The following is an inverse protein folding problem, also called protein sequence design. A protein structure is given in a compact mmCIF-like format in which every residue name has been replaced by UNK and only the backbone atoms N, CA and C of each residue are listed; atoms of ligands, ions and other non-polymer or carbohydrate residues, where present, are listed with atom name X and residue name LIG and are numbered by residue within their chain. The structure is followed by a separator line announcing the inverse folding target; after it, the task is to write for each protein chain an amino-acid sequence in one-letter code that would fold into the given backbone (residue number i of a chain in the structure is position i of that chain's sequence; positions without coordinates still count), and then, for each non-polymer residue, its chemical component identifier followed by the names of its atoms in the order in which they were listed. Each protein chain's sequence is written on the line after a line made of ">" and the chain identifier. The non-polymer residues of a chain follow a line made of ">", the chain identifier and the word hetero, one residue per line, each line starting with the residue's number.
data_IF_857617104861
#
_entry.id   IF_857617104861
#
_cell.length_a   1.000
_cell.length_b   1.000
_cell.length_c   1.000
_cell.angle_alpha   90.00
_cell.angle_beta   90.00
_cell.angle_gamma   90.00
#
_symmetry.space_group_name_H-M   'P 1'
#
loop_
_entity.id
_entity.type
_entity.pdbx_description
1 polymer ?
#
# COMPACT_ATOMS: atom_id res chain seq x y z
N UNK A 1 17.34 21.82 -23.32
CA UNK A 1 17.37 22.76 -22.02
C UNK A 1 16.40 21.37 -21.10
N UNK A 2 17.11 21.66 -19.84
CA UNK A 2 16.65 20.63 -18.83
C UNK A 2 15.49 21.31 -18.42
N UNK A 3 14.26 20.93 -18.57
CA UNK A 3 12.90 21.42 -17.61
C UNK A 3 13.63 21.23 -16.28
N UNK A 4 12.71 22.39 -15.57
CA UNK A 4 12.97 22.28 -13.96
C UNK A 4 11.81 21.60 -13.61
N UNK A 5 12.21 20.46 -12.68
CA UNK A 5 11.41 19.60 -12.21
C UNK A 5 10.24 19.83 -10.99
N UNK A 6 9.19 20.18 -11.05
CA UNK A 6 8.27 20.69 -10.11
C UNK A 6 7.91 19.42 -9.33
N UNK A 7 6.96 19.58 -8.36
CA UNK A 7 7.09 18.91 -6.93
C UNK A 7 5.49 18.11 -7.20
N UNK A 8 5.40 17.02 -6.30
CA UNK A 8 3.83 16.37 -6.62
C UNK A 8 2.49 17.53 -6.47
N UNK A 9 3.19 18.10 -5.01
CA UNK A 9 2.10 19.49 -4.61
C UNK A 9 2.23 20.35 -5.29
N UNK A 10 3.40 21.31 -6.28
CA UNK A 10 3.42 21.77 -7.44
C UNK A 10 2.95 21.81 -8.42
N UNK A 11 2.66 20.26 -8.79
CA UNK A 11 1.52 19.79 -9.84
C UNK A 11 0.21 20.04 -9.44
N UNK A 12 -0.23 19.67 -8.59
CA UNK A 12 -1.34 19.47 -7.81
C UNK A 12 -1.86 21.41 -7.95
N UNK A 13 -1.12 21.89 -7.44
CA UNK A 13 -1.55 23.34 -7.76
C UNK A 13 -1.92 23.77 -9.09
N UNK A 14 -0.94 23.83 -9.64
CA UNK A 14 -0.84 23.72 -11.49
C UNK A 14 -2.63 23.21 -11.96
N UNK A 15 -2.65 21.78 -11.95
CA UNK A 15 -3.41 20.52 -11.97
C UNK A 15 -5.01 21.90 -11.62
N UNK A 16 -5.29 22.28 -10.37
CA UNK A 16 -6.34 23.35 -9.49
C UNK A 16 -6.55 24.45 -10.42
N UNK A 17 -5.62 24.62 -10.67
CA UNK A 17 -5.90 26.22 -11.74
C UNK A 17 -6.21 25.92 -13.13
N UNK A 18 -5.17 24.56 -13.79
CA UNK A 18 -5.95 24.24 -15.57
C UNK A 18 -7.09 23.62 -15.56
N UNK A 19 -7.73 22.82 -14.01
CA UNK A 19 -9.32 22.47 -13.88
C UNK A 19 -10.44 23.84 -13.70
N UNK A 20 -9.72 24.93 -13.25
CA UNK A 20 -10.55 26.15 -13.47
C UNK A 20 -10.74 27.50 -14.95
N UNK A 21 -11.64 26.26 -15.61
CA UNK A 21 -12.15 26.83 -16.97
C UNK A 21 -12.68 28.15 -17.20
N UNK A 22 -13.07 28.54 -15.85
CA UNK A 22 -14.01 30.29 -15.73
C UNK A 22 -12.88 30.90 -16.22
N UNK A 23 -11.76 31.04 -15.65
CA UNK A 23 -10.59 31.99 -16.16
C UNK A 23 -10.76 32.87 -14.90
N UNK A 24 -11.61 32.62 -13.51
CA UNK A 24 -12.05 32.97 -12.58
C UNK A 24 -10.83 33.31 -11.50
N UNK A 25 -10.22 33.98 -10.74
CA UNK A 25 -9.14 34.22 -9.83
C UNK A 25 -9.55 33.22 -8.54
N UNK A 26 -8.48 32.46 -8.81
CA UNK A 26 -8.57 31.93 -7.31
C UNK A 26 -7.25 32.46 -6.20
N UNK A 27 -8.46 32.91 -4.82
CA UNK A 27 -7.34 33.37 -3.85
C UNK A 27 -6.17 31.98 -3.32
N UNK A 28 -5.35 32.57 -2.73
CA UNK A 28 -4.05 31.86 -2.28
C UNK A 28 -4.94 31.02 -0.85
N UNK A 29 -5.43 31.97 -0.04
CA UNK A 29 -6.41 30.75 1.15
C UNK A 29 -7.32 29.69 0.39
N UNK A 30 -8.00 30.07 -0.89
CA UNK A 30 -8.84 29.03 -1.25
C UNK A 30 -7.70 27.95 -1.83
N UNK A 31 -6.83 27.84 -2.71
CA UNK A 31 -6.29 27.09 -3.01
C UNK A 31 -5.39 26.46 -1.64
N UNK A 32 -5.30 26.82 -0.81
CA UNK A 32 -4.70 26.57 0.53
C UNK A 32 -6.02 25.42 1.42
N UNK A 33 -6.71 25.77 1.32
CA UNK A 33 -8.41 25.24 1.35
C UNK A 33 -8.69 23.92 1.20
N UNK A 34 -8.56 23.84 -0.67
CA UNK A 34 -8.89 23.41 -1.63
C UNK A 34 -7.95 21.67 -0.93
N UNK A 35 -6.63 22.38 -1.15
CA UNK A 35 -5.73 21.31 -0.96
C UNK A 35 -4.82 21.03 0.54
N UNK A 36 -5.90 21.38 1.30
CA UNK A 36 -5.66 20.97 2.97
C UNK A 36 -4.46 21.29 3.31
N UNK A 37 -3.40 22.70 2.77
CA UNK A 37 -1.77 22.67 3.19
C UNK A 37 -2.23 24.30 4.09
N UNK A 38 -1.10 24.91 3.91
CA UNK A 38 -1.10 26.29 4.97
C UNK A 38 -0.86 27.16 3.56
N UNK A 39 -1.27 28.54 3.70
CA UNK A 39 -0.97 29.53 2.72
C UNK A 39 0.04 30.20 2.66
N UNK A 40 1.14 29.58 3.65
CA UNK A 40 2.79 30.47 3.80
C UNK A 40 3.36 28.65 2.86
N UNK A 41 2.43 27.57 2.51
CA UNK A 41 3.30 26.20 2.14
C UNK A 41 3.17 26.71 -0.04
N UNK A 42 1.90 27.29 -0.09
CA UNK A 42 0.86 27.83 -1.29
C UNK A 42 1.89 29.15 -1.83
N UNK A 43 2.10 29.72 -1.39
CA UNK A 43 3.06 31.47 -1.48
C UNK A 43 4.67 30.98 -1.72
N UNK A 44 5.34 29.53 -0.52
CA UNK A 44 6.40 29.22 -0.98
C UNK A 44 6.83 28.47 -2.15
N UNK A 45 5.49 27.88 -2.95
CA UNK A 45 5.85 26.90 -3.99
C UNK A 45 5.28 27.96 -5.36
N UNK A 46 4.56 28.79 -5.36
CA UNK A 46 3.95 29.90 -6.55
C UNK A 46 5.30 30.14 -6.89
N UNK A 47 6.45 31.05 -6.71
CA UNK A 47 7.50 31.15 -7.34
C UNK A 47 8.59 30.16 -8.27
N UNK A 48 8.08 28.95 -7.94
CA UNK A 48 8.56 28.01 -8.92
C UNK A 48 7.33 27.41 -9.65
N UNK A 49 6.29 27.15 -9.57
CA UNK A 49 5.36 27.35 -9.91
C UNK A 49 5.26 28.55 -11.44
N UNK A 50 5.51 29.71 -11.21
CA UNK A 50 5.36 30.64 -12.11
C UNK A 50 6.06 30.56 -13.21
N UNK A 51 7.69 30.05 -12.43
CA UNK A 51 8.83 29.92 -13.70
C UNK A 51 8.44 28.52 -14.19
N UNK A 52 8.04 27.73 -14.04
CA UNK A 52 7.90 26.64 -14.51
C UNK A 52 6.39 26.98 -15.66
N UNK A 53 5.33 27.36 -15.70
CA UNK A 53 4.64 27.92 -16.33
C UNK A 53 5.00 28.81 -17.59
N UNK A 54 6.11 30.15 -17.21
CA UNK A 54 6.40 30.75 -17.85
C UNK A 54 7.58 29.85 -18.94
N UNK A 55 8.63 29.08 -18.46
CA UNK A 55 8.94 28.29 -18.90
C UNK A 55 8.25 27.13 -20.41
N UNK A 56 7.34 26.80 -19.64
CA UNK A 56 6.58 26.25 -20.89
C UNK A 56 5.44 26.93 -21.85
N UNK A 57 5.51 28.44 -21.91
CA UNK A 57 4.71 29.89 -22.51
C UNK A 57 3.24 29.92 -21.92
N UNK A 58 2.78 29.59 -20.44
CA UNK A 58 1.74 29.34 -20.50
C UNK A 58 1.49 31.19 -19.69
N UNK A 59 0.14 31.71 -19.78
CA UNK A 59 0.14 32.51 -19.24
C UNK A 59 -0.96 32.89 -18.08
N UNK A 60 -0.07 33.06 -16.70
CA UNK A 60 -0.19 33.00 -15.46
C UNK A 60 -0.80 34.58 -14.89
N UNK A 61 -1.91 34.49 -14.30
CA UNK A 61 -2.17 35.97 -13.68
C UNK A 61 -1.84 36.00 -12.67
N UNK A 62 -1.56 36.81 -11.93
CA UNK A 62 -1.34 37.14 -10.65
C UNK A 62 -1.59 38.76 -10.28
N UNK A 63 -2.91 38.70 -9.55
CA UNK A 63 -3.61 40.42 -9.12
C UNK A 63 -3.62 40.58 -7.88
N UNK A 64 -3.18 41.19 -7.49
CA UNK A 64 -3.26 41.48 -5.67
C UNK A 64 -4.38 42.17 -5.58
N UNK A 65 -4.56 41.35 -4.10
CA UNK A 65 -6.02 41.57 -3.73
C UNK A 65 -7.20 41.01 -4.46
N UNK A 66 -7.30 39.96 -5.57
CA UNK A 66 -8.04 39.08 -6.44
C UNK A 66 -7.81 37.82 -6.30
N UNK A 67 -6.42 37.19 -6.79
CA UNK A 67 -6.30 36.03 -6.66
C UNK A 67 -5.05 35.66 -7.65
N UNK A 68 -5.14 34.47 -8.26
CA UNK A 68 -4.35 33.68 -9.67
C UNK A 68 -5.32 33.02 -10.02
N UNK A 69 -4.81 32.99 -11.46
CA UNK A 69 -5.50 32.26 -12.64
C UNK A 69 -4.55 32.07 -14.12
N UNK A 70 -4.79 30.83 -14.62
CA UNK A 70 -4.21 30.56 -15.70
C UNK A 70 -5.31 31.45 -16.84
N UNK A 71 -4.77 32.37 -17.35
CA UNK A 71 -5.17 32.80 -18.72
C UNK A 71 -5.17 32.43 -20.00
N UNK A 72 -5.44 31.01 -20.14
CA UNK A 72 -5.56 30.18 -21.55
C UNK A 72 -6.76 29.83 -21.80
N UNK A 73 -6.90 29.10 -22.91
CA UNK A 73 -8.11 28.41 -23.19
C UNK A 73 -8.34 27.05 -22.83
N UNK A 74 -9.53 26.63 -23.39
CA UNK A 74 -9.46 25.41 -22.67
C UNK A 74 -8.90 24.38 -23.38
N UNK A 75 -8.20 24.38 -24.51
CA UNK A 75 -7.56 23.35 -25.23
C UNK A 75 -5.94 23.86 -24.78
N UNK A 76 -5.14 24.82 -24.55
CA UNK A 76 -4.32 24.85 -23.63
C UNK A 76 -4.05 24.74 -22.26
N UNK A 77 -5.35 24.68 -21.35
CA UNK A 77 -5.83 24.21 -20.29
C UNK A 77 -5.91 22.46 -19.94
N UNK A 78 -6.05 21.86 -20.80
CA UNK A 78 -6.44 20.30 -21.66
C UNK A 78 -4.93 19.57 -21.68
N UNK A 79 -4.38 20.58 -22.64
CA UNK A 79 -2.62 20.15 -22.73
C UNK A 79 -2.10 20.69 -21.37
N UNK A 80 -1.98 21.52 -20.68
CA UNK A 80 -1.40 21.31 -19.38
C UNK A 80 -1.87 19.95 -18.40
N UNK A 81 -2.76 19.79 -18.54
CA UNK A 81 -3.44 18.56 -17.93
C UNK A 81 -2.54 17.41 -18.21
N UNK A 82 -2.38 17.26 -19.40
CA UNK A 82 -1.79 16.20 -20.26
C UNK A 82 -0.54 15.76 -19.97
N UNK A 83 0.01 17.61 -20.30
CA UNK A 83 1.68 17.70 -20.22
C UNK A 83 2.02 17.14 -18.89
N UNK A 84 1.42 17.74 -17.42
CA UNK A 84 1.63 16.95 -16.15
C UNK A 84 1.09 15.14 -15.78
N UNK A 85 0.65 15.39 -16.73
CA UNK A 85 0.31 13.33 -16.32
C UNK A 85 1.79 12.95 -17.33
N UNK A 86 2.38 13.21 -18.35
CA UNK A 86 3.22 13.16 -18.94
C UNK A 86 4.86 13.04 -18.08
N UNK A 87 4.39 14.12 -17.26
CA UNK A 87 5.95 14.04 -16.70
C UNK A 87 5.95 13.08 -15.49
N UNK A 88 7.13 12.15 -15.32
CA UNK A 88 6.87 11.42 -14.15
C UNK A 88 6.80 11.93 -12.92
N UNK A 89 5.90 11.70 -11.95
CA UNK A 89 5.69 12.64 -10.89
C UNK A 89 7.00 11.84 -10.00
N UNK A 90 7.94 13.01 -9.30
CA UNK A 90 9.10 12.82 -8.26
C UNK A 90 7.70 12.12 -6.92
N UNK A 91 7.59 11.13 -6.94
CA UNK A 91 7.12 10.66 -5.71
C UNK A 91 7.58 10.98 -4.52
N UNK A 92 7.40 12.13 -3.67
CA UNK A 92 8.10 12.68 -2.53
C UNK A 92 7.40 12.02 -1.27
N UNK A 93 7.69 10.36 -0.80
CA UNK A 93 6.79 10.06 0.06
C UNK A 93 7.25 10.75 1.58
N UNK A 94 5.92 10.33 2.05
CA UNK A 94 5.78 11.25 3.76
C UNK A 94 6.70 10.13 4.36
N UNK A 95 7.21 10.42 5.62
CA UNK A 95 8.06 9.17 6.65
C UNK A 95 7.66 8.33 7.07
N UNK A 96 5.91 8.01 6.59
CA UNK A 96 4.68 7.13 7.12
C UNK A 96 4.93 6.40 6.02
N UNK A 97 4.55 6.92 4.75
CA UNK A 97 5.13 6.07 3.55
C UNK A 97 5.97 5.58 3.17
N UNK A 98 7.38 6.12 3.43
CA UNK A 98 8.63 5.35 3.45
C UNK A 98 8.72 4.03 4.63
N UNK A 99 8.56 4.18 5.93
CA UNK A 99 8.64 3.14 6.55
C UNK A 99 7.16 1.90 6.11
N UNK A 100 6.17 2.37 5.63
CA UNK A 100 5.74 1.16 5.01
C UNK A 100 5.95 0.71 3.60
N UNK A 101 6.39 1.65 3.06
CA UNK A 101 7.79 0.91 1.66
C UNK A 101 8.59 -0.01 2.50
N UNK A 102 9.32 0.29 3.23
CA UNK A 102 10.61 -0.38 3.96
C UNK A 102 10.18 -1.67 4.28
N UNK A 103 9.40 -1.62 4.90
CA UNK A 103 8.62 -2.57 6.09
C UNK A 103 8.37 -3.99 4.94
N UNK A 104 7.45 -3.58 3.72
CA UNK A 104 6.79 -4.47 2.86
C UNK A 104 7.58 -4.95 2.48
N UNK A 105 8.96 -4.28 1.98
CA UNK A 105 10.08 -4.91 1.25
C UNK A 105 10.69 -5.86 2.27
N UNK A 106 11.52 -5.66 3.56
CA UNK A 106 12.13 -6.04 4.24
C UNK A 106 11.04 -7.71 4.52
N UNK A 107 9.83 -7.26 4.95
CA UNK A 107 9.06 -8.41 5.45
C UNK A 107 8.82 -9.51 4.14
N UNK A 108 8.87 -9.04 2.67
CA UNK A 108 8.78 -10.13 1.63
C UNK A 108 9.69 -10.38 0.69
N UNK A 109 11.14 -10.02 1.09
CA UNK A 109 12.18 -10.99 0.73
C UNK A 109 12.59 -11.94 1.32
N UNK A 110 12.93 -12.61 0.52
CA UNK A 110 13.98 -13.89 0.68
C UNK A 110 15.45 -13.66 0.98
N UNK A 111 15.78 -12.21 0.17
CA UNK A 111 17.15 -11.84 0.14
C UNK A 111 17.54 -11.03 0.91
N UNK A 112 18.96 -10.23 1.17
CA UNK A 112 19.07 -9.22 1.83
C UNK A 112 18.91 -7.98 0.59
N UNK A 113 18.43 -6.86 0.80
CA UNK A 113 18.24 -5.69 -0.06
C UNK A 113 19.45 -4.84 0.37
N UNK A 114 19.97 -4.33 -0.42
CA UNK A 114 20.81 -3.70 -0.46
C UNK A 114 20.16 -2.11 -0.43
N UNK A 115 21.21 -0.94 1.04
CA UNK A 115 20.62 0.23 1.06
C UNK A 115 20.63 1.18 -0.03
N UNK A 116 21.12 0.99 -1.02
CA UNK A 116 21.13 1.51 -2.03
C UNK A 116 19.64 1.87 -2.66
N UNK A 117 19.43 0.36 -2.78
CA UNK A 117 17.86 0.26 -3.29
C UNK A 117 16.70 1.17 -2.44
N UNK A 118 16.85 1.21 -1.62
CA UNK A 118 16.19 1.98 -0.34
C UNK A 118 16.05 3.59 -0.96
N UNK A 119 16.97 4.03 -0.53
CA UNK A 119 17.63 5.49 -1.04
C UNK A 119 17.35 5.94 -2.62
N UNK A 120 17.95 5.40 -3.50
CA UNK A 120 17.56 5.05 -4.56
C UNK A 120 15.72 5.66 -5.35
N UNK A 121 15.21 4.68 -4.54
CA UNK A 121 13.77 4.29 -5.17
C UNK A 121 12.77 5.25 -3.96
N UNK A 122 13.20 5.65 -2.70
CA UNK A 122 12.35 6.89 -2.40
C UNK A 122 12.99 8.12 -2.47
N UNK A 123 14.16 8.36 -2.99
CA UNK A 123 14.92 9.57 -3.52
C UNK A 123 14.97 10.20 -2.04
N UNK A 124 16.05 9.39 -1.22
CA UNK A 124 16.10 10.27 -0.16
C UNK A 124 17.83 10.09 0.25
N UNK A 125 18.19 10.92 1.51
CA UNK A 125 19.61 10.74 1.22
C UNK A 125 19.78 9.31 2.35
N UNK A 126 21.64 8.88 2.70
CA UNK A 126 21.58 7.49 3.41
C UNK A 126 21.13 7.70 5.12
N UNK A 127 21.57 9.13 5.33
CA UNK A 127 21.06 10.01 6.87
C UNK A 127 19.32 9.87 6.98
N UNK A 128 18.78 10.00 6.45
CA UNK A 128 17.44 10.28 6.38
C UNK A 128 16.97 8.52 6.45
N UNK A 129 17.80 7.31 5.67
CA UNK A 129 17.10 6.11 5.58
C UNK A 129 17.64 5.55 7.07
N UNK A 130 18.77 6.34 7.35
CA UNK A 130 19.43 5.74 8.67
C UNK A 130 18.31 5.71 9.70
N UNK A 131 17.75 6.88 9.65
CA UNK A 131 16.86 7.52 10.75
C UNK A 131 15.20 7.05 10.75
N UNK A 132 15.12 6.64 9.45
CA UNK A 132 13.86 6.04 9.41
C UNK A 132 13.98 4.14 9.93
N UNK A 133 15.16 3.81 9.54
CA UNK A 133 15.44 2.51 10.14
C UNK A 133 15.22 2.24 11.81
N UNK A 134 15.67 3.49 12.52
CA UNK A 134 15.46 3.53 14.05
C UNK A 134 13.93 2.97 14.52
N UNK A 135 12.97 3.70 14.03
CA UNK A 135 11.54 3.65 13.73
C UNK A 135 11.43 2.23 13.33
N UNK A 136 12.13 1.95 12.28
CA UNK A 136 11.54 0.71 11.61
C UNK A 136 12.01 -0.59 12.44
N UNK A 137 13.21 -0.66 12.94
CA UNK A 137 13.07 -1.27 14.14
C UNK A 137 12.55 -1.60 15.48
N UNK A 138 12.54 -0.18 15.95
CA UNK A 138 11.17 0.09 17.32
C UNK A 138 10.09 -1.13 16.85
N UNK A 139 9.58 -0.85 15.60
CA UNK A 139 8.44 -0.89 15.24
C UNK A 139 8.49 -3.14 14.80
N UNK A 140 9.38 -3.73 14.64
CA UNK A 140 9.88 -4.67 13.92
C UNK A 140 9.97 -5.74 15.52
N UNK A 141 10.49 -4.94 16.44
CA UNK A 141 11.01 -5.44 18.04
C UNK A 141 9.72 -5.68 18.40
N UNK A 142 7.98 -4.81 18.40
CA UNK A 142 6.83 -5.56 18.88
C UNK A 142 6.52 -6.92 18.23
N UNK A 143 7.31 -7.19 17.32
CA UNK A 143 7.28 -8.56 17.17
C UNK A 143 8.35 -9.64 17.05
N UNK A 144 8.88 -9.05 18.19
CA UNK A 144 10.34 -10.27 18.62
C UNK A 144 10.90 -10.16 16.96
N UNK A 145 10.60 -9.63 16.14
CA UNK A 145 11.76 -9.89 14.01
C UNK A 145 12.72 -8.47 14.54
N UNK A 146 14.37 -8.84 14.68
CA UNK A 146 15.53 -8.33 14.32
C UNK A 146 15.53 -7.43 12.90
N UNK A 147 15.83 -6.57 12.58
CA UNK A 147 16.57 -5.63 11.89
C UNK A 147 18.15 -6.19 11.76
N UNK A 148 18.65 -6.73 10.83
CA UNK A 148 20.04 -7.35 10.75
C UNK A 148 20.29 -6.21 9.39
N UNK A 149 21.78 -5.31 9.82
CA UNK A 149 22.35 -4.39 8.58
C UNK A 149 23.70 -5.23 8.87
N UNK A 150 23.88 -5.96 7.31
CA UNK A 150 25.50 -6.30 7.45
C UNK A 150 26.29 -5.87 6.35
N UNK A 151 27.06 -5.12 6.37
CA UNK A 151 27.95 -4.39 5.58
C UNK A 151 28.38 -6.07 4.02
N UNK A 152 28.55 -4.68 3.04
CA UNK A 152 28.49 -5.81 2.03
C UNK A 152 27.49 -6.80 2.05
N UNK A 153 26.69 -7.29 2.63
CA UNK A 153 25.28 -8.54 2.49
C UNK A 153 24.20 -7.27 1.71
N UNK A 154 23.72 -6.80 3.24
CA UNK A 154 22.67 -6.08 3.13
C UNK A 154 21.84 -5.52 3.90
N UNK A 155 20.27 -5.45 3.92
CA UNK A 155 19.67 -5.57 4.94
C UNK A 155 18.56 -6.54 5.12
N UNK A 156 17.82 -7.01 5.85
CA UNK A 156 17.27 -7.77 6.27
C UNK A 156 16.74 -8.15 7.61
N UNK A 157 15.33 -9.00 7.53
CA UNK A 157 15.04 -9.34 9.12
C UNK A 157 14.69 -10.63 9.39
N UNK A 158 15.09 -10.75 10.89
CA UNK A 158 15.38 -12.37 11.46
C UNK A 158 14.00 -12.56 12.38
N UNK A 159 13.03 -13.36 12.20
CA UNK A 159 12.07 -13.79 12.99
C UNK A 159 11.81 -15.11 12.99
N UNK A 160 10.72 -15.53 13.90
CA UNK A 160 10.03 -16.82 13.18
C UNK A 160 8.78 -16.53 12.24
N UNK A 161 8.69 -17.69 11.67
CA UNK A 161 7.69 -17.41 10.42
C UNK A 161 6.10 -16.61 11.23
N UNK A 162 5.87 -17.07 12.26
CA UNK A 162 4.61 -16.74 12.72
C UNK A 162 4.97 -15.08 13.38
N UNK A 163 5.65 -14.75 13.61
CA UNK A 163 6.33 -13.12 13.73
C UNK A 163 5.91 -12.42 12.80
N UNK A 164 6.53 -12.85 11.71
CA UNK A 164 6.58 -12.45 10.45
C UNK A 164 5.12 -12.40 9.82
N UNK A 165 4.60 -13.18 9.95
CA UNK A 165 3.27 -12.98 9.19
C UNK A 165 2.39 -12.35 10.27
N UNK A 166 2.32 -11.72 11.28
CA UNK A 166 1.80 -11.15 12.39
C UNK A 166 2.54 -9.72 12.04
N UNK A 167 3.77 -9.52 11.59
CA UNK A 167 3.62 -8.10 10.98
C UNK A 167 3.59 -7.89 10.26
N UNK A 168 2.93 -8.78 8.90
CA UNK A 168 2.65 -8.22 7.74
C UNK A 168 1.08 -7.77 7.80
N UNK A 169 0.43 -9.21 8.64
CA UNK A 169 -1.08 -8.85 8.87
C UNK A 169 -1.51 -7.28 9.46
N UNK A 170 -0.11 -6.97 10.45
CA UNK A 170 -0.41 -5.73 10.88
C UNK A 170 0.01 -4.95 10.00
N UNK A 171 0.46 -4.66 9.31
CA UNK A 171 1.28 -3.15 8.43
C UNK A 171 0.19 -3.73 7.51
N UNK A 172 -0.52 -4.73 6.65
CA UNK A 172 -1.57 -4.21 6.00
C UNK A 172 -2.95 -3.65 6.60
N UNK A 173 -3.22 -3.97 7.93
CA UNK A 173 -4.33 -3.41 8.68
C UNK A 173 -3.86 -1.88 9.17
N UNK A 174 -2.71 -1.41 9.29
CA UNK A 174 -2.32 -0.32 9.67
C UNK A 174 -2.28 0.17 8.04
N UNK A 175 -2.52 -0.35 7.18
CA UNK A 175 -1.93 0.58 5.53
C UNK A 175 -3.54 1.04 5.30
N UNK A 176 -4.53 0.47 5.57
CA UNK A 176 -5.95 0.68 4.54
C UNK A 176 -7.14 0.35 5.81
N UNK A 177 -7.97 1.39 5.64
CA UNK A 177 -9.42 1.29 6.40
C UNK A 177 -10.00 0.02 6.16
N UNK A 178 -10.72 -0.49 6.87
CA UNK A 178 -11.65 -1.59 6.88
C UNK A 178 -12.19 -1.64 5.54
N UNK A 179 -12.94 -0.67 5.07
CA UNK A 179 -14.09 -0.56 4.14
C UNK A 179 -12.79 -0.92 2.58
N UNK A 180 -11.60 -0.16 2.64
CA UNK A 180 -10.87 0.11 1.59
C UNK A 180 -10.54 -1.67 1.42
N UNK A 181 -10.28 -2.10 2.59
CA UNK A 181 -9.88 -3.59 2.52
C UNK A 181 -10.62 -4.63 1.62
N UNK A 182 -12.12 -4.39 2.20
CA UNK A 182 -13.61 -4.87 1.70
C UNK A 182 -13.42 -4.68 0.32
N UNK A 183 -13.36 -3.59 -0.17
CA UNK A 183 -13.72 -2.82 -1.39
C UNK A 183 -12.04 -3.78 -2.19
N UNK A 184 -11.24 -3.54 -1.49
CA UNK A 184 -9.75 -4.25 -2.66
C UNK A 184 -10.26 -5.98 -2.89
N UNK A 185 -10.71 -6.66 -1.60
CA UNK A 185 -10.59 -7.84 -2.02
C UNK A 185 -12.08 -8.46 -3.24
N UNK A 186 -12.93 -7.77 -2.89
CA UNK A 186 -14.06 -8.17 -3.48
C UNK A 186 -13.95 -7.54 -4.88
N UNK A 187 -13.14 -7.04 -5.19
CA UNK A 187 -13.09 -6.07 -6.31
C UNK A 187 -11.41 -6.54 -7.42
N UNK A 188 -11.01 -7.52 -6.62
CA UNK A 188 -9.87 -7.98 -7.44
C UNK A 188 -10.26 -8.80 -8.57
N UNK A 189 -10.21 -8.41 -9.53
CA UNK A 189 -10.45 -9.12 -10.81
C UNK A 189 -11.48 -8.35 -11.75
N UNK A 190 -12.01 -7.44 -11.06
CA UNK A 190 -13.01 -6.18 -11.94
C UNK A 190 -12.14 -5.29 -12.78
N UNK A 191 -11.60 -5.00 -13.97
CA UNK A 191 -11.47 -4.10 -14.23
C UNK A 191 -11.58 -2.89 -14.13
N UNK A 192 -11.16 -2.10 -12.99
CA UNK A 192 -11.57 -0.64 -12.31
C UNK A 192 -10.65 0.26 -13.54
N UNK A 193 -11.74 0.45 -14.49
CA UNK A 193 -11.08 1.32 -15.37
C UNK A 193 -11.79 2.27 -14.67
N UNK A 194 -11.04 3.56 -14.38
CA UNK A 194 -11.97 4.62 -13.46
C UNK A 194 -12.02 4.92 -12.13
N UNK A 195 -10.62 5.34 -11.66
CA UNK A 195 -11.23 6.45 -10.50
C UNK A 195 -9.41 6.97 -9.99
N UNK A 196 -9.03 8.11 -10.00
CA UNK A 196 -8.36 8.79 -9.49
C UNK A 196 -6.84 7.70 -9.32
N UNK A 197 -5.90 9.00 -9.64
CA UNK A 197 -4.14 8.51 -9.28
C UNK A 197 -4.15 8.13 -7.61
N UNK A 198 -4.80 8.40 -6.98
CA UNK A 198 -4.71 7.79 -5.23
C UNK A 198 -5.41 6.69 -4.98
N UNK A 199 -5.96 5.81 -5.89
CA UNK A 199 -6.46 4.43 -5.96
C UNK A 199 -5.38 3.67 -6.20
N UNK A 200 -4.67 3.10 -7.34
CA UNK A 200 -3.44 3.29 -7.62
C UNK A 200 -2.49 3.13 -7.17
N UNK A 201 -1.99 4.23 -6.06
CA UNK A 201 -1.37 3.73 -5.02
C UNK A 201 -1.59 2.77 -3.63
N UNK A 202 -2.71 2.44 -3.05
CA UNK A 202 -3.63 2.13 -2.69
C UNK A 202 -3.35 0.26 -2.82
N UNK A 203 -3.95 0.25 -3.97
CA UNK A 203 -4.02 -0.84 -4.54
C UNK A 203 -1.85 -1.81 -5.02
N UNK A 204 -1.17 -0.69 -4.91
CA UNK A 204 -0.23 -1.52 -5.12
C UNK A 204 0.68 -1.72 -3.96
N UNK A 205 0.32 -0.80 -2.76
CA UNK A 205 0.75 -1.32 -1.37
C UNK A 205 -0.12 -2.93 -0.66
N UNK A 206 -1.10 -3.28 -1.26
CA UNK A 206 -0.93 -4.72 -0.86
C UNK A 206 -0.49 -5.60 -2.03
N UNK A 207 -0.40 -5.62 -2.87
CA UNK A 207 0.03 -6.19 -3.88
C UNK A 207 1.48 -6.55 -3.75
N UNK A 208 2.69 -5.34 -3.04
CA UNK A 208 3.55 -5.85 -2.66
C UNK A 208 3.65 -6.40 -1.46
N UNK A 209 2.54 -7.35 -0.46
CA UNK A 209 2.75 -7.85 0.71
C UNK A 209 2.22 -9.27 -0.30
N UNK A 210 1.19 -9.34 -0.70
CA UNK A 210 0.50 -10.61 -1.47
C UNK A 210 -0.29 -10.26 -2.79
N UNK A 211 0.29 -11.44 -3.37
CA UNK A 211 0.34 -11.78 -4.77
C UNK A 211 -1.42 -11.29 -5.15
N UNK A 212 -1.81 -10.49 -6.32
CA UNK A 212 -3.42 -10.23 -6.76
C UNK A 212 -3.84 -11.29 -7.04
N UNK A 213 -3.21 -12.20 -8.16
CA UNK A 213 -3.94 -13.39 -7.98
C UNK A 213 -4.37 -14.69 -7.09
N UNK A 214 -3.42 -14.55 -6.39
CA UNK A 214 -3.69 -15.33 -4.52
C UNK A 214 -4.53 -14.89 -4.18
N UNK A 215 -4.81 -13.45 -3.56
CA UNK A 215 -5.89 -12.92 -3.23
C UNK A 215 -7.32 -13.58 -3.79
N UNK A 216 -7.63 -13.06 -5.18
CA UNK A 216 -8.58 -13.82 -6.12
C UNK A 216 -8.82 -15.14 -5.88
N UNK A 217 -8.23 -15.84 -5.99
CA UNK A 217 -7.96 -17.27 -5.91
C UNK A 217 -8.70 -17.88 -4.28
N UNK A 218 -8.36 -17.37 -3.63
CA UNK A 218 -8.05 -17.39 -2.04
C UNK A 218 -9.59 -16.85 -1.84
N UNK A 219 -10.14 -15.25 -2.33
CA UNK A 219 -11.67 -15.25 -1.98
C UNK A 219 -12.65 -16.18 -2.96
N UNK A 220 -12.22 -16.46 -3.98
CA UNK A 220 -13.60 -17.65 -4.47
C UNK A 220 -13.43 -18.75 -3.81
N UNK A 221 -12.54 -19.75 -3.30
CA UNK A 221 -12.04 -20.91 -2.95
C UNK A 221 -12.88 -20.79 -1.46
N UNK A 222 -12.79 -19.40 -0.83
CA UNK A 222 -13.59 -19.47 0.75
C UNK A 222 -14.63 -18.95 0.50
N UNK A 223 -15.00 -17.93 -0.18
CA UNK A 223 -16.58 -18.11 -0.54
C UNK A 223 -17.53 -19.13 -0.94
N UNK A 224 -17.38 -20.29 -1.62
CA UNK A 224 -17.40 -21.76 -2.17
C UNK A 224 -18.16 -22.15 -1.34
N UNK A 225 -16.68 -22.21 -0.03
CA UNK A 225 -16.72 -23.25 0.81
C UNK A 225 -17.91 -22.94 2.01
N UNK A 226 -17.80 -21.62 2.29
CA UNK A 226 -18.80 -20.85 3.32
C UNK A 226 -20.15 -21.10 2.86
N UNK A 227 -20.37 -21.01 1.66
CA UNK A 227 -21.89 -21.72 1.51
C UNK A 227 -21.66 -23.28 1.36
N UNK A 228 -21.11 -24.05 1.03
CA UNK A 228 -21.44 -25.29 1.17
C UNK A 228 -20.93 -25.86 2.78
N UNK A 229 -21.02 -25.21 3.49
CA UNK A 229 -21.14 -25.72 4.84
C UNK A 229 -22.03 -24.92 5.58
N UNK A 230 -22.69 -23.25 4.91
CA UNK A 230 -23.62 -22.47 5.47
C UNK A 230 -23.05 -22.09 6.90
N UNK A 231 -21.84 -21.30 6.90
CA UNK A 231 -20.95 -20.97 7.64
C UNK A 231 -21.56 -19.13 7.70
N UNK A 232 -22.04 -18.92 8.49
CA UNK A 232 -22.82 -17.39 8.95
C UNK A 232 -20.94 -16.56 9.15
N UNK A 233 -21.26 -15.55 8.58
CA UNK A 233 -19.29 -15.03 9.44
C UNK A 233 -20.00 -13.48 8.35
N UNK A 234 -19.38 -12.36 9.37
CA UNK A 234 -19.16 -11.23 9.14
C UNK A 234 -18.21 -10.86 7.61
N UNK A 235 -18.50 -9.46 6.85
CA UNK A 235 -17.74 -9.31 6.22
C UNK A 235 -16.21 -8.80 6.41
N UNK A 236 -16.27 -8.33 7.32
CA UNK A 236 -15.06 -8.54 8.37
C UNK A 236 -13.77 -9.64 8.56
N UNK A 237 -14.79 -10.27 9.17
CA UNK A 237 -14.23 -11.85 9.31
C UNK A 237 -13.84 -12.47 8.06
N UNK A 238 -14.78 -12.53 7.01
CA UNK A 238 -14.48 -13.01 5.70
C UNK A 238 -13.46 -11.90 5.46
N UNK A 239 -13.19 -11.08 5.02
CA UNK A 239 -11.66 -10.61 4.85
C UNK A 239 -10.55 -10.65 5.33
N UNK A 240 -10.49 -10.82 6.67
CA UNK A 240 -9.65 -11.38 7.44
C UNK A 240 -9.10 -12.60 7.15
N UNK A 241 -10.20 -13.45 7.29
CA UNK A 241 -9.56 -15.08 6.69
C UNK A 241 -9.09 -14.75 5.41
N UNK A 242 -9.44 -14.30 3.70
CA UNK A 242 -8.74 -13.96 2.78
C UNK A 242 -7.47 -13.50 2.84
N UNK A 243 -7.62 -12.54 3.84
CA UNK A 243 -5.66 -11.74 4.00
C UNK A 243 -5.21 -12.68 4.47
N UNK A 244 -5.14 -13.60 5.68
CA UNK A 244 -4.51 -14.66 6.57
C UNK A 244 -3.78 -15.92 5.71
N UNK A 245 -4.70 -16.45 4.93
CA UNK A 245 -4.71 -17.26 3.90
C UNK A 245 -4.18 -17.03 2.64
N UNK A 246 -4.03 -15.53 2.35
CA UNK A 246 -3.46 -14.97 1.23
C UNK A 246 -2.10 -15.20 1.53
N UNK A 247 -1.47 -14.94 2.76
CA UNK A 247 -0.51 -14.77 2.90
C UNK A 247 0.13 -16.25 3.65
N UNK A 248 -0.52 -17.20 3.96
CA UNK A 248 0.07 -18.67 4.05
C UNK A 248 0.05 -19.30 3.40
N UNK A 249 -0.74 -19.11 1.67
CA UNK A 249 -0.41 -19.55 0.48
C UNK A 249 1.12 -18.84 -0.09
N UNK A 250 1.54 -17.52 -0.03
CA UNK A 250 2.63 -17.36 -0.95
C UNK A 250 3.67 -17.50 0.29
N UNK A 251 3.37 -17.65 1.38
CA UNK A 251 4.78 -17.74 2.03
C UNK A 251 4.88 -19.68 1.76
N UNK A 252 3.69 -20.64 2.35
CA UNK A 252 4.07 -21.85 2.03
C UNK A 252 5.01 -22.21 0.41
N UNK A 253 4.48 -21.62 -0.45
CA UNK A 253 5.26 -21.37 -2.50
C UNK A 253 6.27 -20.96 -1.92
N UNK A 254 6.83 -19.92 -0.82
CA UNK A 254 8.00 -19.61 -1.28
C UNK A 254 8.90 -21.14 -0.09
N UNK A 255 8.08 -22.09 0.25
CA UNK A 255 8.69 -23.09 0.61
C UNK A 255 9.25 -22.71 2.83
N UNK A 256 7.74 -21.46 3.19
CA UNK A 256 7.92 -21.25 4.84
C UNK A 256 6.99 -21.27 5.42
N UNK A 257 7.18 -21.96 6.45
CA UNK A 257 5.67 -22.81 7.35
C UNK A 257 5.95 -22.36 8.78
N UNK A 258 4.71 -22.25 8.76
CA UNK A 258 4.83 -22.05 9.95
C UNK A 258 4.79 -23.90 11.02
N UNK A 259 5.05 -23.12 12.36
CA UNK A 259 5.37 -24.15 13.44
C UNK A 259 4.44 -23.95 14.72
N UNK A 260 3.73 -25.31 14.86
CA UNK A 260 2.91 -25.37 15.79
C UNK A 260 3.73 -26.03 17.31
N UNK A 261 2.97 -25.72 18.55
CA UNK A 261 3.74 -26.39 19.54
C UNK A 261 2.42 -27.70 19.49
N UNK A 262 3.02 -29.07 19.69
CA UNK A 262 2.30 -30.20 19.72
C UNK A 262 0.80 -30.16 20.48
N UNK A 263 0.97 -29.75 21.49
CA UNK A 263 -0.41 -29.30 22.62
C UNK A 263 -1.39 -28.83 22.00
N UNK A 264 -1.04 -27.81 21.68
CA UNK A 264 -2.06 -26.82 21.09
C UNK A 264 -2.41 -26.92 19.82
N UNK A 265 -1.67 -27.79 19.16
CA UNK A 265 -2.32 -28.58 17.75
C UNK A 265 -3.37 -29.86 18.25
N UNK A 266 -3.12 -30.52 19.31
CA UNK A 266 -3.81 -31.29 19.83
C UNK A 266 -5.07 -30.70 20.65
N UNK A 267 -5.16 -29.18 20.96
CA UNK A 267 -6.26 -29.07 21.72
C UNK A 267 -6.80 -28.51 20.03
N UNK A 268 -6.60 -28.20 19.08
CA UNK A 268 -7.26 -27.26 17.85
C UNK A 268 -7.71 -28.65 17.25
N UNK A 269 -7.11 -29.83 17.67
CA UNK A 269 -7.96 -30.92 16.52
C UNK A 269 -9.26 -31.32 17.11
N UNK A 270 -9.31 -31.01 18.72
CA UNK A 270 -10.32 -31.32 19.17
C UNK A 270 -12.00 -30.52 18.79
N UNK A 271 -11.47 -29.09 18.44
CA UNK A 271 -12.68 -28.61 17.70
C UNK A 271 -13.18 -28.49 17.00
N UNK A 272 -14.30 -28.09 16.28
CA UNK A 272 -15.20 -28.41 15.46
C UNK A 272 -15.08 -27.62 14.49
N UNK A 273 -14.19 -26.56 14.70
CA UNK A 273 -13.75 -25.19 13.64
C UNK A 273 -12.67 -26.22 12.56
N UNK A 274 -11.96 -27.22 13.33
CA UNK A 274 -10.47 -27.91 12.93
C UNK A 274 -11.38 -28.55 11.43
N UNK A 275 -12.23 -29.30 11.52
CA UNK A 275 -13.16 -29.92 10.45
C UNK A 275 -13.44 -28.99 8.87
N UNK A 276 -13.93 -27.31 9.70
CA UNK A 276 -13.83 -26.57 8.79
C UNK A 276 -12.87 -26.00 7.99
N UNK A 277 -11.10 -25.85 9.19
CA UNK A 277 -10.07 -25.26 8.29
C UNK A 277 -9.42 -26.56 7.39
N UNK A 278 -9.73 -27.72 7.93
CA UNK A 278 -9.21 -29.00 6.99
C UNK A 278 -9.93 -29.08 5.26
N UNK A 279 -11.57 -28.37 5.41
CA UNK A 279 -11.91 -28.38 4.10
C UNK A 279 -11.23 -27.14 2.70
N UNK A 280 -10.83 -26.10 3.95
CA UNK A 280 -10.83 -24.78 3.19
C UNK A 280 -9.01 -25.73 2.75
N UNK A 281 -8.75 -26.00 3.75
CA UNK A 281 -7.57 -26.44 3.58
C UNK A 281 -6.78 -27.24 2.35
N UNK A 282 -7.98 -28.44 2.21
CA UNK A 282 -8.23 -29.07 0.99
C UNK A 282 -8.18 -28.34 -0.55
N UNK A 283 -9.26 -27.58 -0.20
CA UNK A 283 -9.82 -26.32 -1.30
C UNK A 283 -8.14 -25.52 -1.74
N UNK A 284 -7.43 -24.91 -1.18
CA UNK A 284 -6.52 -24.60 -1.36
C UNK A 284 -5.12 -25.53 -1.82
N UNK A 285 -4.97 -26.80 -1.22
CA UNK A 285 -4.24 -27.76 -2.33
C UNK A 285 -4.82 -27.97 -3.63
N UNK A 286 -6.28 -28.39 -3.70
CA UNK A 286 -6.42 -28.05 -5.48
C UNK A 286 -6.24 -26.76 -6.26
N UNK A 287 -6.90 -25.41 -5.55
CA UNK A 287 -6.26 -24.66 -6.03
C UNK A 287 -5.06 -23.73 -6.69
N UNK A 288 -4.30 -24.40 -5.93
CA UNK A 288 -3.03 -23.65 -5.89
C UNK A 288 -1.39 -25.07 -6.21
N UNK A 289 -2.03 -26.07 -6.21
CA UNK A 289 -1.02 -27.28 -6.38
C UNK A 289 -0.30 -27.09 -5.06
N UNK A 290 -0.39 -26.94 -4.50
CA UNK A 290 0.39 -27.22 -2.64
C UNK A 290 -0.02 -28.13 -1.75
N UNK A 291 0.90 -28.73 -0.65
CA UNK A 291 0.48 -29.33 0.44
C UNK A 291 0.45 -28.30 1.49
N UNK A 292 -0.86 -28.24 2.03
CA UNK A 292 -0.71 -27.80 3.44
C UNK A 292 -0.53 -28.10 4.48
N UNK A 293 0.85 -27.98 5.25
CA UNK A 293 0.72 -28.61 6.43
C UNK A 293 -0.53 -28.58 7.80
N UNK A 294 -0.12 -29.63 8.62
CA UNK A 294 -1.09 -29.59 9.60
C UNK A 294 -0.95 -28.68 10.24
N UNK A 295 0.08 -28.03 10.94
CA UNK A 295 0.00 -26.59 11.49
C UNK A 295 -0.19 -25.32 10.73
N UNK A 296 -0.39 -25.45 9.52
CA UNK A 296 -1.14 -24.18 8.81
C UNK A 296 -2.80 -24.00 9.10
N UNK A 297 -3.31 -25.68 8.91
CA UNK A 297 -4.39 -26.24 9.32
C UNK A 297 -4.75 -25.71 10.72
N UNK A 298 -4.04 -25.91 11.76
CA UNK A 298 -4.23 -25.19 13.05
C UNK A 298 -4.15 -23.80 13.19
N UNK A 299 -3.34 -23.27 12.07
CA UNK A 299 -3.38 -21.81 12.15
C UNK A 299 -4.91 -21.16 11.22
N UNK A 300 -5.03 -21.90 10.68
CA UNK A 300 -6.52 -21.61 10.08
C UNK A 300 -7.97 -21.74 10.86
N UNK A 301 -7.38 -22.58 11.51
CA UNK A 301 -8.42 -22.87 13.18
C UNK A 301 -8.63 -21.90 14.19
N UNK A 302 -7.10 -21.55 14.41
CA UNK A 302 -7.47 -20.33 15.81
C UNK A 302 -7.95 -19.20 15.01
N UNK A 303 -8.12 -19.16 13.41
CA UNK A 303 -8.71 -17.81 12.72
C UNK A 303 -10.09 -18.14 13.09
N UNK A 304 -10.57 -19.04 12.38
CA UNK A 304 -11.85 -19.66 12.61
C UNK A 304 -12.48 -19.73 13.83
N UNK A 305 -11.58 -19.95 15.24
CA UNK A 305 -12.23 -19.90 16.26
C UNK A 305 -12.48 -18.39 16.86
N UNK A 306 -11.31 -17.60 16.36
CA UNK A 306 -11.90 -15.90 16.74
C UNK A 306 -12.88 -15.25 16.25
N UNK A 307 -13.49 -16.05 15.26
CA UNK A 307 -14.87 -15.38 14.41
C UNK A 307 -16.41 -15.36 15.33
N UNK A 308 -16.32 -16.41 16.58
CA UNK A 308 -17.58 -16.70 16.83
C UNK A 308 -17.88 -15.75 17.81
#
# INVERSE_FOLDING_TARGET
>A
MKRKKISSRQKEIILLLAQNTSNKPITISEVAKELNISTRTVLRDMTKIESWLDENDFKFIKKPGVGIYLDETLDSKQFIIELLQEEKIEKSYTKEERKKFILSNLLTSSEPIKSYYFYKTLKISEGTLNNDFIEIEEWLDNFSIKLIRKPGTGIYVEGSEKDMRSAQVRLIYNSFEEQELIDIVKNVGNNIQKHNVIEISSENRLLNLIDKSIIKKVENSLSETIKDINLKISDSAFIGLVVHISLAVQRLRNGETISMEQDVLNELKSIEQFKTATKIAQQIEEEFDIKVPIDEIGYITMHLRGLN
#
